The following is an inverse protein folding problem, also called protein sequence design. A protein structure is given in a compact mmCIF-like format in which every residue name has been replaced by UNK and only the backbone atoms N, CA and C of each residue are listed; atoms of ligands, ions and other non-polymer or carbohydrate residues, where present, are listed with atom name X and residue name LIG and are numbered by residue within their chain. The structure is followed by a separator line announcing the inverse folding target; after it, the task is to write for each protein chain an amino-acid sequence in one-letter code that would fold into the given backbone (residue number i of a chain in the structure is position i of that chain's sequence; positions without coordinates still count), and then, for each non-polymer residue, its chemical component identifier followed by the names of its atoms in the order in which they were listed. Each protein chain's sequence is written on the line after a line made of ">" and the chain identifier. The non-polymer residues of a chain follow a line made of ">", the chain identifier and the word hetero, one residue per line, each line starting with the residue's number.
data_IF_485214394745
#
_entry.id   IF_485214394745
#
_cell.length_a   1.000
_cell.length_b   1.000
_cell.length_c   1.000
_cell.angle_alpha   90.00
_cell.angle_beta   90.00
_cell.angle_gamma   90.00
#
_symmetry.space_group_name_H-M   'P 1'
#
loop_
_entity.id
_entity.type
_entity.pdbx_description
1 polymer ?
#
# COMPACT_ATOMS: atom_id res chain seq x y z
N UNK A 1 -3.68 1.20 5.81
CA UNK A 1 -5.03 2.05 5.61
C UNK A 1 -5.97 1.00 5.16
N UNK A 2 -6.42 0.64 4.01
CA UNK A 2 -7.05 -0.08 3.14
C UNK A 2 -7.93 -0.91 4.33
N UNK A 3 -7.23 -2.35 4.86
CA UNK A 3 -8.07 -2.99 5.94
C UNK A 3 -8.59 -2.57 6.95
N UNK A 4 -8.47 -0.85 7.92
CA UNK A 4 -8.91 -0.96 8.69
C UNK A 4 -10.06 -0.02 7.76
N UNK A 5 -10.16 0.65 6.78
CA UNK A 5 -11.53 1.02 5.81
C UNK A 5 -12.48 0.00 5.83
N UNK A 6 -11.98 -1.14 5.31
CA UNK A 6 -12.60 -2.27 5.13
C UNK A 6 -13.81 -3.05 6.05
N UNK A 7 -13.20 -2.10 7.40
CA UNK A 7 -13.71 -3.06 8.93
C UNK A 7 -14.81 -2.18 8.95
N UNK A 8 -14.57 -0.61 8.50
CA UNK A 8 -15.72 0.50 9.23
C UNK A 8 -16.60 0.84 8.08
N UNK A 9 -18.01 -0.24 8.22
CA UNK A 9 -18.99 -0.44 7.28
C UNK A 9 -20.11 1.10 7.27
N UNK A 10 -19.69 2.17 7.96
CA UNK A 10 -20.09 3.56 7.46
C UNK A 10 -18.94 4.78 7.21
N UNK A 11 -17.65 4.29 6.54
CA UNK A 11 -17.26 5.06 6.08
C UNK A 11 -17.33 5.05 4.46
N UNK A 12 -18.02 5.96 4.37
CA UNK A 12 -18.49 6.16 2.87
C UNK A 12 -17.91 6.58 1.96
N UNK A 13 -17.08 7.93 2.04
CA UNK A 13 -16.18 9.14 1.41
C UNK A 13 -15.22 8.75 0.81
N UNK A 14 -15.14 7.20 0.52
CA UNK A 14 -13.86 6.50 0.01
C UNK A 14 -12.39 6.75 0.53
N UNK A 15 -11.59 6.67 -0.26
CA UNK A 15 -9.73 6.75 0.48
C UNK A 15 -9.15 7.24 -0.55
N UNK A 16 -7.80 7.89 -0.20
CA UNK A 16 -6.67 8.05 -1.05
C UNK A 16 -5.39 7.59 -1.28
N UNK A 17 -5.47 6.34 -1.19
CA UNK A 17 -4.16 6.26 -1.30
C UNK A 17 -3.43 5.92 -2.77
N UNK A 18 -3.49 7.24 -3.68
CA UNK A 18 -3.09 7.88 -4.65
C UNK A 18 -1.43 7.47 -4.69
N UNK A 19 -0.81 7.83 -3.59
CA UNK A 19 0.80 7.92 -3.53
C UNK A 19 1.31 6.84 -4.58
N UNK A 20 0.79 5.53 -4.05
CA UNK A 20 1.46 4.38 -4.79
C UNK A 20 1.53 4.49 -6.18
N UNK A 21 0.41 4.78 -6.85
CA UNK A 21 -0.09 4.66 -8.45
C UNK A 21 0.53 6.02 -8.85
N UNK A 22 0.43 7.12 -8.28
CA UNK A 22 0.73 8.34 -9.16
C UNK A 22 1.56 9.56 -8.31
N UNK A 23 2.28 9.05 -7.02
CA UNK A 23 3.32 10.09 -6.69
C UNK A 23 4.67 9.77 -6.79
N UNK A 24 4.66 8.14 -5.61
CA UNK A 24 6.20 7.19 -6.24
C UNK A 24 6.74 6.96 -7.00
N UNK A 25 8.00 7.26 -7.03
CA UNK A 25 8.90 7.34 -8.14
C UNK A 25 8.88 5.48 -8.57
N UNK A 26 9.24 4.87 -7.20
CA UNK A 26 9.04 3.49 -7.28
C UNK A 26 8.23 3.22 -5.38
N UNK A 27 7.49 2.53 -5.66
CA UNK A 27 7.32 1.62 -4.35
C UNK A 27 7.81 0.31 -3.63
N UNK A 28 7.98 -0.09 -2.49
CA UNK A 28 8.55 -0.46 -1.64
C UNK A 28 7.90 -2.25 -1.97
N UNK A 29 6.83 -2.34 -2.46
CA UNK A 29 5.94 -3.34 -2.20
C UNK A 29 6.79 -4.08 -3.57
N UNK A 30 6.29 -5.83 -3.90
CA UNK A 30 7.31 -6.61 -4.78
C UNK A 30 5.96 -6.64 -6.25
N UNK A 31 4.54 -6.10 -5.74
CA UNK A 31 4.01 -6.26 -6.91
C UNK A 31 3.15 -5.10 -6.88
N UNK A 32 2.66 -4.18 -7.33
CA UNK A 32 1.53 -2.65 -7.71
C UNK A 32 1.04 -2.80 -6.53
N UNK A 33 0.85 -1.76 -5.83
CA UNK A 33 -0.62 -1.74 -4.74
C UNK A 33 -1.74 -1.59 -5.36
N UNK A 34 -2.92 -2.72 -5.07
CA UNK A 34 -3.85 -3.18 -5.75
C UNK A 34 -5.10 -1.95 -6.59
N UNK A 35 -4.83 -1.30 -6.87
CA UNK A 35 -6.33 0.04 -7.36
C UNK A 35 -6.18 -0.84 -8.77
N UNK A 36 -7.55 -0.67 -9.03
CA UNK A 36 -7.93 -1.39 -10.60
C UNK A 36 -9.65 -0.62 -10.35
N UNK A 37 -9.82 0.02 -11.64
CA UNK A 37 -10.93 0.84 -11.71
C UNK A 37 -11.49 2.06 -11.26
N UNK A 38 -10.23 2.59 -10.73
CA UNK A 38 -10.22 4.01 -9.50
C UNK A 38 -10.36 3.24 -8.05
N UNK A 39 -10.38 2.14 -7.88
CA UNK A 39 -10.98 1.34 -6.24
C UNK A 39 -9.90 0.82 -6.17
N UNK A 40 -9.49 0.82 -4.62
CA UNK A 40 -8.65 -0.04 -3.82
C UNK A 40 -9.62 -1.48 -3.63
N UNK A 41 -8.40 -2.31 -3.96
CA UNK A 41 -8.44 -3.42 -3.85
C UNK A 41 -7.79 -4.52 -2.74
N UNK A 42 -9.08 -4.74 -1.63
CA UNK A 42 -8.46 -5.13 -0.38
C UNK A 42 -7.92 -6.62 -0.58
N UNK A 43 -6.92 -6.80 -0.09
CA UNK A 43 -6.24 -8.32 -0.33
C UNK A 43 -6.83 -9.13 0.55
N UNK A 44 -7.32 -10.39 0.46
CA UNK A 44 -7.94 -11.75 0.86
C UNK A 44 -6.99 -12.60 1.87
N UNK A 45 -5.97 -12.09 1.33
CA UNK A 45 -4.75 -13.17 1.80
C UNK A 45 -4.58 -12.61 3.49
N UNK A 46 -3.30 -13.42 4.09
CA UNK A 46 -3.19 -12.91 5.97
C UNK A 46 -1.90 -12.16 5.78
N UNK A 47 -2.01 -11.15 6.91
CA UNK A 47 -1.37 -10.06 6.70
C UNK A 47 -1.82 -8.76 6.48
N UNK A 48 -1.20 -7.97 5.61
CA UNK A 48 -1.82 -7.06 4.94
C UNK A 48 -2.24 -7.40 3.50
N UNK A 49 -1.78 -8.95 3.26
CA UNK A 49 -1.75 -9.44 1.57
C UNK A 49 -1.21 -8.78 0.69
N UNK A 50 0.38 -8.23 0.72
CA UNK A 50 0.97 -7.86 -0.07
C UNK A 50 2.74 -7.98 0.61
N UNK A 51 3.30 -8.13 -0.41
CA UNK A 51 4.93 -8.46 -0.34
C UNK A 51 5.72 -7.12 -0.28
N UNK A 52 6.59 -7.24 0.14
CA UNK A 52 8.14 -5.95 0.57
C UNK A 52 8.90 -6.73 -0.21
N UNK A 53 9.20 -5.64 -0.87
CA UNK A 53 10.52 -6.19 -2.01
C UNK A 53 11.58 -5.50 -0.99
N UNK A 54 12.86 -7.03 -0.28
CA UNK A 54 13.49 -6.47 0.33
C UNK A 54 14.74 -5.46 -0.46
N UNK A 55 15.12 -5.45 -1.53
CA UNK A 55 16.36 -5.00 -1.74
C UNK A 55 15.61 -3.34 -2.45
N UNK A 56 14.23 -3.33 -2.90
CA UNK A 56 13.81 -1.59 -2.71
C UNK A 56 13.80 -0.97 -1.26
N UNK A 57 13.43 -1.95 -0.55
CA UNK A 57 13.33 -1.38 0.96
C UNK A 57 14.63 -0.84 2.04
N UNK A 58 15.95 -1.76 0.93
CA UNK A 58 16.83 -1.50 1.13
C UNK A 58 18.07 -0.60 0.65
N UNK A 59 17.45 -0.33 -0.80
CA UNK A 59 18.22 0.92 -1.58
C UNK A 59 17.46 2.43 -0.88
N UNK A 60 16.24 2.65 -0.69
CA UNK A 60 15.43 3.65 0.30
C UNK A 60 16.00 4.02 1.61
N UNK A 61 16.26 3.24 2.19
CA UNK A 61 16.40 2.95 3.32
C UNK A 61 17.28 4.40 3.69
N UNK A 62 17.40 4.98 5.08
CA UNK A 62 18.10 5.62 5.18
C UNK A 62 18.86 5.27 6.39
N UNK A 63 20.24 5.97 7.10
CA UNK A 63 20.85 5.09 8.63
C UNK A 63 20.17 6.36 9.58
N UNK A 64 19.21 5.90 10.08
CA UNK A 64 18.63 6.28 11.19
C UNK A 64 18.72 6.59 12.41
N UNK A 65 19.72 5.66 12.87
CA UNK A 65 20.60 5.04 14.24
C UNK A 65 22.08 4.91 14.04
N UNK A 66 22.84 6.25 13.85
CA UNK A 66 24.40 6.56 14.34
C UNK A 66 23.84 7.18 15.89
#
# INVERSE_FOLDING_TARGET
>A
GAHLMAALPDLHLGCEFYMSSYYLKEDILAEPFPVRDGMVHVPEGPGLGVTVDPDRLAKYRTLLLQ
#
